data_IF_088173899139
#
_entry.id   IF_088173899139
#
_cell.length_a   1.000
_cell.length_b   1.000
_cell.length_c   1.000
_cell.angle_alpha   90.00
_cell.angle_beta   90.00
_cell.angle_gamma   90.00
#
_symmetry.space_group_name_H-M   'P 1'
#
loop_
_entity.id
_entity.type
_entity.pdbx_description
1 polymer ?
#
# COMPACT_ATOMS: atom_id res chain seq x y z
N UNK A 1 14.34 8.06 9.15
CA UNK A 1 13.59 9.74 9.80
C UNK A 1 12.50 9.94 10.40
N UNK A 2 12.32 9.45 11.44
CA UNK A 2 11.25 9.77 12.49
C UNK A 2 10.98 11.23 13.30
N UNK A 3 11.89 12.06 12.83
CA UNK A 3 11.92 13.64 13.44
C UNK A 3 10.95 14.93 12.37
N UNK A 4 10.09 15.16 12.79
CA UNK A 4 9.40 16.33 11.96
C UNK A 4 10.55 17.03 11.55
N UNK A 5 10.56 17.57 10.74
CA UNK A 5 11.45 18.82 10.07
C UNK A 5 10.79 19.57 9.32
N UNK A 6 10.91 21.58 9.24
CA UNK A 6 10.00 22.00 8.11
C UNK A 6 10.11 21.74 6.66
N UNK A 7 11.70 21.30 6.39
CA UNK A 7 11.99 21.31 5.13
C UNK A 7 12.22 19.38 4.56
N UNK A 8 11.74 18.44 5.63
CA UNK A 8 11.67 17.19 5.39
C UNK A 8 13.48 16.67 5.16
N UNK A 9 14.03 17.83 5.52
CA UNK A 9 15.97 17.29 5.77
C UNK A 9 15.81 17.37 3.92
N UNK A 10 15.23 18.47 3.72
CA UNK A 10 15.55 18.61 2.09
C UNK A 10 15.18 17.79 1.01
N UNK A 11 14.31 16.70 1.18
CA UNK A 11 13.59 15.91 0.66
C UNK A 11 12.45 16.62 -0.13
N UNK A 12 11.87 15.44 -1.06
CA UNK A 12 10.78 15.09 -1.39
C UNK A 12 10.22 14.37 -0.41
N UNK A 13 9.08 14.03 0.35
CA UNK A 13 8.37 13.56 1.28
C UNK A 13 6.53 12.43 0.25
N UNK A 14 7.71 11.69 -0.78
CA UNK A 14 6.82 10.99 -1.36
C UNK A 14 7.13 9.31 -1.88
N UNK A 15 6.39 8.40 -1.14
CA UNK A 15 7.40 7.22 -0.90
C UNK A 15 7.18 5.97 -2.20
N UNK A 16 8.21 6.45 -2.97
CA UNK A 16 8.56 5.72 -4.78
C UNK A 16 9.83 5.49 -3.93
N UNK A 17 10.27 4.74 -5.16
CA UNK A 17 12.18 4.10 -5.60
C UNK A 17 12.66 5.39 -6.15
N UNK A 18 12.27 6.46 -6.56
CA UNK A 18 12.67 7.28 -6.57
C UNK A 18 13.06 8.36 -5.74
N UNK A 19 12.45 8.72 -4.63
CA UNK A 19 12.65 9.81 -3.37
C UNK A 19 12.97 8.97 -2.32
N UNK A 20 12.22 7.48 -2.20
CA UNK A 20 12.60 6.71 -0.81
C UNK A 20 13.83 5.87 -1.50
N UNK A 21 15.30 6.61 -2.34
CA UNK A 21 16.17 5.03 -3.04
C UNK A 21 16.67 4.98 -1.93
N UNK A 22 17.55 5.50 -1.00
CA UNK A 22 18.10 5.03 0.08
C UNK A 22 17.36 4.05 0.78
N UNK A 23 16.22 3.78 1.20
CA UNK A 23 15.38 2.74 1.77
C UNK A 23 15.41 1.61 0.94
N UNK A 24 15.06 2.21 -0.46
CA UNK A 24 14.54 0.94 -1.76
C UNK A 24 15.87 0.21 -1.46
N UNK A 25 17.46 0.89 -1.46
CA UNK A 25 18.31 0.46 -1.94
C UNK A 25 18.92 -0.51 -0.59
N UNK A 26 18.59 0.09 0.53
CA UNK A 26 19.56 -0.60 2.03
C UNK A 26 18.35 -1.86 1.97
N UNK A 27 16.89 -2.21 1.79
CA UNK A 27 15.69 -2.83 1.24
C UNK A 27 16.31 -4.35 0.33
N UNK A 28 17.27 -4.17 -0.63
CA UNK A 28 17.98 -4.98 -1.49
C UNK A 28 19.11 -5.45 -1.31
N UNK A 29 19.55 -5.41 -0.07
CA UNK A 29 20.88 -5.81 0.46
C UNK A 29 20.93 -6.97 1.24
N UNK A 30 21.80 -7.84 1.74
CA UNK A 30 21.57 -9.52 2.35
C UNK A 30 21.35 -8.65 3.85
N UNK A 31 21.54 -7.83 4.21
CA UNK A 31 21.39 -7.13 5.70
C UNK A 31 20.32 -6.37 6.06
N UNK A 32 19.35 -6.61 4.85
CA UNK A 32 18.10 -5.68 4.84
C UNK A 32 16.92 -6.88 6.05
N UNK A 33 16.65 -5.96 7.10
CA UNK A 33 15.08 -6.58 7.66
C UNK A 33 14.35 -7.06 6.30
N UNK A 34 13.46 -7.99 7.55
CA UNK A 34 12.24 -8.58 6.29
C UNK A 34 11.48 -7.42 6.12
N UNK A 35 11.01 -6.32 6.45
CA UNK A 35 9.93 -5.69 6.08
C UNK A 35 10.31 -4.02 6.28
N UNK A 36 10.71 -3.20 5.28
CA UNK A 36 10.43 -1.93 5.06
C UNK A 36 9.59 -1.22 4.87
N UNK A 37 9.53 0.26 5.09
CA UNK A 37 8.45 0.83 4.64
C UNK A 37 8.38 2.44 4.77
N UNK A 38 7.78 3.19 3.98
CA UNK A 38 8.16 4.74 3.83
C UNK A 38 6.61 5.32 3.74
N UNK A 39 6.49 6.59 3.89
CA UNK A 39 4.84 7.27 4.38
C UNK A 39 5.88 8.67 3.42
N UNK A 40 4.15 9.29 2.90
CA UNK A 40 4.44 10.61 2.96
C UNK A 40 4.36 11.58 4.25
N UNK A 41 4.17 12.69 2.97
CA UNK A 41 4.23 14.02 4.46
C UNK A 41 3.40 14.20 5.36
N UNK A 42 2.20 13.89 5.08
CA UNK A 42 0.90 14.03 5.87
C UNK A 42 0.21 12.60 6.15
N UNK A 43 1.08 11.37 5.95
CA UNK A 43 0.85 10.30 6.29
C UNK A 43 -0.58 9.27 6.00
N UNK A 44 -0.88 9.73 4.83
CA UNK A 44 -1.60 8.81 4.01
C UNK A 44 -1.43 8.14 3.13
N UNK A 45 -0.32 8.29 2.30
CA UNK A 45 0.46 7.10 1.19
C UNK A 45 1.69 6.67 1.95
N UNK A 46 1.73 4.60 1.51
CA UNK A 46 3.13 4.20 1.91
C UNK A 46 3.75 3.73 0.58
N UNK A 47 4.84 3.01 0.76
CA UNK A 47 5.25 1.95 -0.08
C UNK A 47 5.90 0.74 1.59
N UNK A 48 5.64 -0.02 0.60
CA UNK A 48 6.05 -1.55 1.47
C UNK A 48 6.74 -2.05 0.62
N UNK A 49 8.16 -2.86 1.27
CA UNK A 49 9.04 -3.71 1.02
C UNK A 49 9.29 -4.44 1.43
N UNK A 50 9.28 -5.83 0.98
CA UNK A 50 10.15 -6.78 1.72
C UNK A 50 11.81 -6.95 1.46
N UNK A 51 12.28 -7.68 2.32
CA UNK A 51 13.97 -8.04 1.70
C UNK A 51 13.62 -8.28 0.04
N UNK A 52 14.79 -7.80 -0.51
CA UNK A 52 14.88 -7.93 -1.43
C UNK A 52 13.87 -8.05 -2.62
N UNK A 53 12.21 -6.88 -2.37
CA UNK A 53 11.31 -7.69 -2.84
C UNK A 53 10.85 -6.22 -2.27
N UNK A 54 10.37 -5.55 -3.98
CA UNK A 54 9.74 -4.94 -4.30
C UNK A 54 8.30 -5.16 -4.32
N UNK A 55 7.01 -4.44 -3.23
CA UNK A 55 5.35 -4.90 -3.33
C UNK A 55 4.78 -3.40 -3.90
N UNK A 56 3.89 -4.01 -5.09
CA UNK A 56 3.56 -2.85 -5.61
C UNK A 56 2.29 -2.42 -4.94
N UNK A 57 1.57 -1.15 -5.02
CA UNK A 57 0.72 -1.03 -4.64
C UNK A 57 -0.71 -1.38 -4.74
N UNK A 58 -0.42 -1.66 -6.33
CA UNK A 58 -1.86 -2.66 -6.63
C UNK A 58 -2.27 -3.81 -5.30
N UNK A 59 -0.36 -4.82 -5.87
CA UNK A 59 -0.33 -6.25 -4.64
C UNK A 59 -0.63 -6.41 -3.26
N UNK A 60 -0.28 -4.88 -2.71
CA UNK A 60 -0.18 -4.52 -1.35
C UNK A 60 -1.84 -4.37 -1.06
N UNK A 61 -2.99 -3.76 -2.02
CA UNK A 61 -4.18 -3.81 -1.60
C UNK A 61 -4.84 -5.26 -1.48
N UNK A 62 -3.93 -5.89 -2.83
CA UNK A 62 -5.08 -7.33 -2.76
C UNK A 62 -4.85 -8.42 -1.80
N UNK A 63 -2.86 -8.03 -1.62
CA UNK A 63 -2.66 -9.05 -0.03
C UNK A 63 -3.06 -8.64 1.06
N UNK A 64 -3.26 -7.28 1.26
CA UNK A 64 -4.28 -6.99 2.68
C UNK A 64 -5.71 -7.46 2.45
N UNK A 65 -6.41 -7.58 1.16
CA UNK A 65 -7.70 -7.89 0.90
C UNK A 65 -7.80 -9.58 1.15
N UNK A 66 -6.67 -10.64 0.88
CA UNK A 66 -6.60 -12.07 0.97
C UNK A 66 -5.95 -12.20 2.59
N UNK A 67 -5.39 -11.44 2.70
CA UNK A 67 -5.06 -12.19 4.10
C UNK A 67 -5.97 -11.45 5.28
N UNK A 68 -7.06 -10.44 5.06
CA UNK A 68 -8.52 -9.70 5.99
C UNK A 68 -8.16 -10.36 7.17
N UNK A 69 -8.49 -11.79 7.49
CA UNK A 69 -8.60 -12.64 8.18
C UNK A 69 -7.48 -12.39 9.82
N UNK A 70 -6.74 -12.08 9.25
CA UNK A 70 -5.08 -11.41 10.08
C UNK A 70 -5.67 -10.01 11.06
N UNK A 71 -6.26 -9.44 10.17
CA UNK A 71 -6.82 -8.07 11.23
C UNK A 71 -7.85 -8.21 11.98
N UNK A 72 -7.99 -8.05 12.83
CA UNK A 72 -8.76 -8.23 14.04
C UNK A 72 -10.00 -7.60 13.35
N UNK A 73 -10.14 -6.25 12.66
CA UNK A 73 -11.15 -5.37 12.27
C UNK A 73 -12.31 -6.05 11.24
N UNK A 74 -11.55 -7.27 10.65
CA UNK A 74 -11.69 -8.06 9.95
C UNK A 74 -12.19 -9.59 9.66
N UNK A 75 -11.88 -9.46 10.88
CA UNK A 75 -12.47 -11.18 11.12
C UNK A 75 -14.07 -11.43 10.93
N UNK A 76 -15.17 -11.17 10.91
CA UNK A 76 -16.73 -10.87 10.34
C UNK A 76 -16.63 -10.97 8.85
N UNK A 77 -15.14 -10.80 8.16
CA UNK A 77 -15.35 -10.79 6.60
C UNK A 77 -15.14 -9.65 5.92
N UNK A 78 -15.04 -9.23 5.12
CA UNK A 78 -15.07 -8.06 4.08
C UNK A 78 -16.66 -7.97 3.76
N UNK A 79 -17.19 -6.85 3.41
CA UNK A 79 -18.75 -6.38 3.02
C UNK A 79 -18.66 -5.94 1.22
N UNK A 80 -17.09 -5.79 1.17
CA UNK A 80 -17.10 -5.44 -0.57
C UNK A 80 -15.17 -4.84 -0.26
N UNK A 81 -14.82 -4.55 -1.61
CA UNK A 81 -13.86 -4.17 -1.58
C UNK A 81 -14.01 -2.80 -3.11
N UNK A 82 -12.32 -2.28 -2.83
CA UNK A 82 -12.52 -1.18 -3.97
C UNK A 82 -11.18 -1.05 -4.48
N UNK A 83 -10.84 -0.36 -5.95
CA UNK A 83 -10.03 0.03 -6.53
C UNK A 83 -10.44 1.39 -7.35
N UNK A 84 -9.27 2.06 -7.33
CA UNK A 84 -9.19 2.92 -8.59
C UNK A 84 -9.14 2.19 -9.96
N UNK A 85 -9.71 2.71 -11.25
CA UNK A 85 -9.39 2.35 -12.01
C UNK A 85 -7.95 1.83 -12.53
N UNK A 86 -7.01 2.93 -12.32
CA UNK A 86 -5.51 2.58 -13.37
C UNK A 86 -4.92 1.78 -12.42
N UNK A 87 -5.79 1.26 -10.90
CA UNK A 87 -4.75 0.31 -9.98
C UNK A 87 -4.97 -1.47 -11.07
N UNK A 88 -4.64 -2.16 -10.96
CA UNK A 88 -4.31 -3.20 -11.37
C UNK A 88 -5.33 -3.98 -10.95
N UNK A 89 -5.68 -5.04 -11.90
CA UNK A 89 -7.05 -5.86 -11.57
C UNK A 89 -6.84 -6.80 -10.83
N UNK A 90 -5.64 -6.82 -10.38
CA UNK A 90 -5.65 -8.10 -8.65
C UNK A 90 -6.15 -7.91 -7.63
N UNK A 91 -6.69 -6.95 -7.35
CA UNK A 91 -7.79 -7.20 -6.07
C UNK A 91 -9.17 -7.39 -6.54
N UNK A 92 -9.19 -7.64 -7.90
CA UNK A 92 -10.67 -7.76 -8.79
C UNK A 92 -10.53 -9.53 -8.57
N UNK A 93 -9.25 -10.44 -8.87
CA UNK A 93 -9.01 -11.99 -8.39
C UNK A 93 -9.42 -12.49 -6.79
N UNK A 94 -8.81 -11.52 -6.20
CA UNK A 94 -9.20 -11.70 -4.79
C UNK A 94 -10.43 -11.35 -4.08
N UNK A 95 -11.30 -10.52 -4.79
CA UNK A 95 -12.57 -10.36 -4.49
C UNK A 95 -13.67 -11.75 -4.94
N UNK A 96 -12.61 -11.85 -6.52
CA UNK A 96 -13.69 -13.59 -6.73
C UNK A 96 -13.63 -14.69 -6.22
N UNK A 97 -12.24 -14.21 -5.90
CA UNK A 97 -12.08 -15.88 -4.82
C UNK A 97 -12.51 -15.84 -3.37
N UNK A 98 -12.79 -14.16 -2.89
CA UNK A 98 -13.44 -14.32 -1.85
C UNK A 98 -14.85 -14.16 -1.78
N UNK A 99 -15.49 -14.12 -2.99
CA UNK A 99 -16.90 -13.99 -2.73
C UNK A 99 -17.54 -12.61 -2.69
N UNK A 100 -16.85 -11.67 -2.89
CA UNK A 100 -17.44 -10.11 -2.30
C UNK A 100 -17.42 -9.74 -3.38
N UNK A 101 -18.06 -8.08 -3.63
CA UNK A 101 -17.90 -6.79 -4.82
C UNK A 101 -17.13 -6.28 -4.42
N UNK A 102 -16.58 -6.45 -5.71
CA UNK A 102 -15.15 -4.93 -6.30
C UNK A 102 -15.90 -4.05 -7.15
N UNK A 103 -15.74 -2.90 -6.54
CA UNK A 103 -16.19 -1.52 -7.21
C UNK A 103 -14.74 -0.95 -8.01
N UNK A 104 -15.17 -0.88 -9.46
CA UNK A 104 -13.90 0.52 -10.19
C UNK A 104 -14.51 1.51 -9.80
N UNK A 105 -13.72 2.88 -9.26
CA UNK A 105 -14.21 4.18 -8.95
C UNK A 105 -13.08 4.62 -9.89
N UNK A 106 -13.44 6.04 -10.76
CA UNK A 106 -11.97 7.50 -11.23
C UNK A 106 -11.21 7.40 -9.76
N UNK A 107 -10.42 7.54 -10.41
CA UNK A 107 -8.87 8.53 -9.20
C UNK A 107 -9.65 9.29 -8.39
N UNK A 108 -8.93 9.09 -7.47
CA UNK A 108 -9.39 10.23 -6.17
C UNK A 108 -10.26 9.25 -5.24
N UNK A 109 -9.98 9.84 -3.87
CA UNK A 109 -10.07 9.04 -2.20
C UNK A 109 -12.16 9.08 -2.09
N UNK A 110 -12.27 10.64 -2.78
CA UNK A 110 -13.53 10.80 -2.60
C UNK A 110 -14.52 10.28 -3.14
N UNK A 111 -14.40 9.34 -3.95
CA UNK A 111 -15.27 8.15 -4.67
C UNK A 111 -15.60 6.87 -3.50
N UNK A 112 -14.60 6.90 -2.46
CA UNK A 112 -14.73 5.68 -1.93
C UNK A 112 -15.26 5.84 -0.88
N UNK A 113 -15.39 6.93 -0.38
CA UNK A 113 -16.80 7.85 0.56
C UNK A 113 -17.84 7.48 0.51
N UNK A 114 -18.47 7.05 -0.67
CA UNK A 114 -19.82 6.70 -1.51
C UNK A 114 -19.89 5.66 -1.63
N UNK A 115 -19.33 4.36 -1.19
CA UNK A 115 -19.48 3.06 -1.29
C UNK A 115 -19.79 2.21 -0.08
#
# INVERSE_FOLDING_TARGET
>A
NCVALADFGGGHPDPNRVYARELYDFMMTDEAPELGAASDGDGDRNMILGRKAFVSPSDSLALIAQHHQSIPQFKSGLVGVARSMPTSTALDRVAQHLNVSCYETPTGWKFFGNL
#
